data_IF_802622136470
#
_entry.id   IF_802622136470
#
_cell.length_a   1.000
_cell.length_b   1.000
_cell.length_c   1.000
_cell.angle_alpha   90.00
_cell.angle_beta   90.00
_cell.angle_gamma   90.00
#
_symmetry.space_group_name_H-M   'P 1'
#
loop_
_entity.id
_entity.type
_entity.pdbx_description
1 polymer ?
#
# COMPACT_ATOMS: atom_id res chain seq x y z
N UNK A 1 39.17 14.54 -21.10
CA UNK A 1 37.64 14.31 -21.60
C UNK A 1 37.55 13.39 -22.63
N UNK A 2 36.44 12.69 -22.15
CA UNK A 2 35.40 11.67 -22.80
C UNK A 2 34.59 11.88 -23.89
N UNK A 3 34.39 13.25 -24.58
CA UNK A 3 33.69 13.82 -25.80
C UNK A 3 34.67 14.69 -26.54
N UNK A 4 34.47 14.23 -28.18
CA UNK A 4 35.57 15.53 -28.65
C UNK A 4 34.15 16.57 -29.24
N UNK A 5 34.43 17.95 -28.82
CA UNK A 5 33.31 18.84 -29.45
C UNK A 5 33.92 19.55 -30.25
N UNK A 6 33.51 20.37 -31.59
CA UNK A 6 34.00 21.52 -32.18
C UNK A 6 34.19 22.45 -31.97
N UNK A 7 35.52 23.38 -31.67
CA UNK A 7 35.29 24.23 -30.99
C UNK A 7 34.51 25.48 -31.65
N UNK A 8 34.26 25.90 -32.57
CA UNK A 8 33.68 26.77 -33.52
C UNK A 8 32.03 26.45 -33.60
N UNK A 9 31.46 25.00 -33.80
CA UNK A 9 30.19 25.25 -33.88
C UNK A 9 29.52 24.56 -32.42
N UNK A 10 30.75 24.17 -31.69
CA UNK A 10 29.87 23.56 -30.52
C UNK A 10 29.68 22.52 -30.31
N UNK A 11 28.97 21.01 -31.33
CA UNK A 11 28.87 20.26 -31.81
C UNK A 11 29.90 18.73 -31.50
N UNK A 12 29.12 18.44 -30.61
CA UNK A 12 29.25 16.99 -31.06
C UNK A 12 29.96 16.13 -31.86
N UNK A 13 31.49 15.97 -32.21
CA UNK A 13 32.54 15.87 -33.51
C UNK A 13 32.54 14.27 -33.58
N UNK A 14 33.15 13.45 -31.96
CA UNK A 14 32.77 12.23 -31.92
C UNK A 14 32.86 11.64 -30.53
N UNK A 15 32.59 10.84 -30.42
CA UNK A 15 33.01 9.64 -28.92
C UNK A 15 33.99 8.57 -29.16
N UNK A 16 34.78 8.44 -28.24
CA UNK A 16 35.62 7.08 -28.39
C UNK A 16 34.14 5.76 -27.78
N UNK A 17 34.32 4.58 -27.89
CA UNK A 17 33.67 3.74 -27.46
C UNK A 17 33.51 3.29 -26.08
N UNK A 18 34.61 3.48 -25.43
CA UNK A 18 34.55 3.87 -24.29
C UNK A 18 33.80 4.95 -23.50
N UNK A 19 33.34 5.72 -23.98
CA UNK A 19 32.27 7.03 -23.74
C UNK A 19 30.99 6.00 -23.37
N UNK A 20 30.33 5.07 -24.28
CA UNK A 20 29.34 4.10 -23.91
C UNK A 20 29.00 3.23 -23.24
N UNK A 21 29.86 3.05 -22.95
CA UNK A 21 30.56 2.12 -21.27
C UNK A 21 30.84 2.36 -20.12
N UNK A 22 30.16 3.43 -18.75
CA UNK A 22 30.47 4.07 -18.09
C UNK A 22 31.51 3.02 -16.99
N UNK A 23 32.50 3.50 -16.57
CA UNK A 23 33.20 2.30 -15.85
C UNK A 23 32.71 2.09 -14.34
N UNK A 24 32.28 1.19 -14.43
CA UNK A 24 31.87 0.59 -13.23
C UNK A 24 30.32 0.02 -13.29
N UNK A 25 29.67 -0.48 -14.21
CA UNK A 25 28.54 -0.80 -14.97
C UNK A 25 29.22 -2.29 -15.77
N UNK A 26 29.87 -3.45 -15.31
CA UNK A 26 29.61 -4.53 -15.83
C UNK A 26 27.62 -4.43 -16.28
N UNK A 27 27.59 -4.60 -16.97
CA UNK A 27 26.14 -5.33 -17.88
C UNK A 27 26.38 -7.13 -17.01
N UNK A 28 26.17 -7.11 -15.66
CA UNK A 28 25.80 -8.32 -15.02
C UNK A 28 24.40 -9.13 -15.31
N UNK A 29 23.95 -9.53 -16.46
CA UNK A 29 22.76 -10.18 -16.90
C UNK A 29 23.01 -11.83 -15.78
N UNK A 30 22.22 -11.76 -15.31
CA UNK A 30 22.13 -12.48 -14.42
C UNK A 30 21.89 -14.12 -15.08
N UNK A 31 22.27 -15.39 -15.65
CA UNK A 31 22.13 -16.76 -16.45
C UNK A 31 20.94 -16.97 -16.37
N UNK A 32 20.13 -16.90 -14.88
CA UNK A 32 18.52 -17.45 -14.84
C UNK A 32 17.95 -16.48 -13.84
N UNK A 33 16.84 -16.06 -14.60
CA UNK A 33 15.89 -15.66 -13.50
C UNK A 33 15.80 -16.48 -12.37
N UNK A 34 15.95 -15.86 -11.07
CA UNK A 34 15.73 -17.27 -10.09
C UNK A 34 14.55 -17.36 -10.15
N UNK A 35 13.71 -18.37 -9.69
CA UNK A 35 12.79 -18.88 -9.97
C UNK A 35 11.63 -18.64 -8.59
N UNK A 36 10.25 -18.08 -9.27
CA UNK A 36 9.29 -16.60 -8.44
C UNK A 36 8.92 -17.53 -7.50
N UNK A 37 9.24 -17.39 -6.20
CA UNK A 37 8.71 -17.73 -5.01
C UNK A 37 8.35 -17.21 -4.19
N UNK A 38 6.80 -16.87 -4.01
CA UNK A 38 6.19 -15.94 -2.87
C UNK A 38 7.15 -15.18 -1.71
N UNK A 39 8.06 -15.77 -1.55
CA UNK A 39 8.62 -15.23 -0.40
C UNK A 39 9.88 -15.32 0.06
N UNK A 40 10.59 -15.30 -1.52
CA UNK A 40 12.16 -14.92 -1.43
C UNK A 40 12.36 -13.18 -1.58
N UNK A 41 12.82 -12.69 -0.35
CA UNK A 41 13.24 -11.34 -0.81
C UNK A 41 13.96 -11.02 -2.11
N UNK A 42 13.31 -10.37 -2.92
CA UNK A 42 14.24 -9.95 -4.04
C UNK A 42 14.98 -8.95 -3.12
N UNK A 43 16.51 -9.23 -3.34
CA UNK A 43 17.58 -8.25 -2.78
C UNK A 43 17.82 -7.15 -4.28
N UNK A 44 16.97 -6.36 -3.70
CA UNK A 44 16.90 -5.28 -5.13
C UNK A 44 18.43 -4.27 -4.46
N UNK A 45 19.43 -4.19 -5.03
CA UNK A 45 20.52 -3.45 -4.91
C UNK A 45 19.88 -2.15 -4.92
N UNK A 46 21.05 -0.97 -3.83
CA UNK A 46 20.95 0.15 -3.08
C UNK A 46 20.62 1.50 -3.22
N UNK A 47 18.77 1.12 -3.51
CA UNK A 47 18.29 2.53 -3.20
C UNK A 47 17.11 2.46 -2.44
N UNK A 48 17.04 1.27 -1.36
CA UNK A 48 15.73 1.03 -0.59
C UNK A 48 15.97 1.29 0.54
N UNK A 49 16.72 2.08 1.37
CA UNK A 49 17.10 2.76 2.89
C UNK A 49 16.15 3.70 3.13
N UNK A 50 15.84 4.89 2.14
CA UNK A 50 14.69 5.85 2.17
C UNK A 50 12.95 5.42 2.12
N UNK A 51 12.90 4.57 1.33
CA UNK A 51 11.51 4.20 1.22
C UNK A 51 11.24 2.93 2.03
N UNK A 52 11.64 2.82 3.28
CA UNK A 52 11.61 1.35 4.24
C UNK A 52 11.28 2.11 5.06
N UNK A 53 11.28 3.41 5.87
CA UNK A 53 11.01 4.01 6.67
C UNK A 53 9.49 4.30 6.74
N UNK A 54 9.28 4.95 5.40
CA UNK A 54 7.91 5.17 5.12
C UNK A 54 6.41 4.26 5.04
N UNK A 55 7.21 3.00 4.89
CA UNK A 55 6.52 1.85 4.77
C UNK A 55 6.14 1.00 6.04
N UNK A 56 5.58 1.14 7.27
CA UNK A 56 6.23 0.44 8.23
C UNK A 56 5.76 -1.04 8.50
N UNK A 57 6.32 -1.74 9.23
CA UNK A 57 7.14 -3.21 8.94
C UNK A 57 5.88 -4.27 8.20
N UNK A 58 6.31 -5.19 7.52
CA UNK A 58 4.84 -5.78 6.63
C UNK A 58 4.35 -6.45 7.71
N UNK A 59 3.04 -6.53 7.87
CA UNK A 59 2.41 -7.56 9.03
C UNK A 59 1.23 -8.40 8.62
N UNK A 60 1.52 -8.63 7.38
CA UNK A 60 0.48 -9.21 6.03
C UNK A 60 0.47 -10.75 6.74
N UNK A 61 1.65 -10.94 6.87
CA UNK A 61 1.35 -12.69 7.00
C UNK A 61 0.45 -13.15 8.61
N UNK A 62 0.96 -11.86 9.73
CA UNK A 62 0.83 -12.02 11.36
C UNK A 62 -0.95 -11.83 10.58
N UNK A 63 -1.47 -11.19 10.05
CA UNK A 63 -3.06 -10.63 10.28
C UNK A 63 -3.56 -11.84 9.15
N UNK A 64 -3.08 -12.89 8.02
CA UNK A 64 -3.38 -13.62 7.58
C UNK A 64 -3.17 -14.81 8.51
N UNK A 65 -2.43 -15.16 9.22
CA UNK A 65 -2.83 -15.80 10.75
C UNK A 65 -3.83 -15.74 11.34
N UNK A 66 -3.96 -14.54 11.34
CA UNK A 66 -5.46 -14.44 12.52
C UNK A 66 -6.42 -14.57 11.46
N UNK A 67 -6.69 -14.14 10.67
CA UNK A 67 -7.62 -14.20 10.04
C UNK A 67 -8.80 -15.25 9.55
N UNK A 68 -7.17 -16.37 9.04
CA UNK A 68 -7.70 -17.53 8.52
C UNK A 68 -7.30 -18.81 9.38
N UNK A 69 -7.48 -18.11 11.15
CA UNK A 69 -7.70 -19.38 12.09
C UNK A 69 -8.91 -20.50 12.06
N UNK A 70 -8.96 -21.83 12.45
CA UNK A 70 -10.01 -22.02 12.10
C UNK A 70 -11.25 -21.80 13.28
N UNK A 71 -11.55 -20.67 13.91
CA UNK A 71 -12.04 -20.81 14.98
C UNK A 71 -13.72 -20.56 15.09
N UNK A 72 -14.26 -20.66 14.33
CA UNK A 72 -15.56 -20.47 14.03
C UNK A 72 -16.32 -19.05 14.19
N UNK A 73 -15.42 -18.38 14.41
CA UNK A 73 -16.01 -16.78 14.65
C UNK A 73 -15.86 -16.12 13.06
N UNK A 74 -17.10 -15.48 12.82
CA UNK A 74 -17.12 -14.54 11.49
C UNK A 74 -16.25 -13.26 11.42
N UNK A 75 -16.09 -13.13 9.94
CA UNK A 75 -15.30 -12.17 10.08
C UNK A 75 -15.23 -11.00 10.25
N UNK A 76 -16.37 -10.49 10.98
CA UNK A 76 -16.45 -9.08 10.99
C UNK A 76 -16.54 -8.50 12.49
N UNK A 77 -16.18 -10.50 13.54
CA UNK A 77 -15.55 -9.92 14.88
C UNK A 77 -14.52 -10.64 14.72
N UNK A 78 -14.01 -11.18 13.81
CA UNK A 78 -12.53 -11.52 14.03
C UNK A 78 -10.84 -11.31 14.51
N UNK A 79 -11.22 -9.67 14.63
CA UNK A 79 -10.30 -9.16 15.62
C UNK A 79 -10.88 -8.94 16.94
N UNK A 80 -11.75 -9.55 17.48
CA UNK A 80 -12.07 -9.82 18.82
C UNK A 80 -12.81 -8.44 19.34
N UNK A 81 -12.24 -7.59 20.46
CA UNK A 81 -13.20 -7.11 21.55
C UNK A 81 -13.31 -5.74 20.60
N UNK A 82 -12.14 -5.08 19.91
CA UNK A 82 -12.64 -4.03 19.09
C UNK A 82 -13.76 -4.01 18.71
N UNK A 83 -14.02 -5.48 17.13
CA UNK A 83 -15.07 -5.71 16.11
C UNK A 83 -16.28 -5.34 17.17
N UNK A 84 -16.44 -6.19 18.46
CA UNK A 84 -17.56 -6.84 19.17
C UNK A 84 -18.26 -5.50 19.77
N UNK A 85 -17.20 -4.14 20.18
CA UNK A 85 -17.25 -3.21 20.78
C UNK A 85 -18.17 -2.14 19.67
N UNK A 86 -17.05 -2.07 18.88
CA UNK A 86 -17.78 -1.63 17.70
C UNK A 86 -19.18 -2.03 16.72
N UNK A 87 -19.47 -3.14 16.96
CA UNK A 87 -20.77 -3.79 16.37
C UNK A 87 -21.75 -3.41 17.52
N UNK A 88 -21.93 -3.16 18.70
CA UNK A 88 -22.29 -2.79 19.06
C UNK A 88 -22.80 -1.69 19.70
N UNK A 89 -21.80 -0.80 19.49
CA UNK A 89 -22.24 0.96 19.41
C UNK A 89 -22.86 1.38 18.07
N UNK A 90 -22.14 0.89 17.02
CA UNK A 90 -22.97 0.70 15.58
C UNK A 90 -24.68 0.31 15.55
N UNK A 91 -25.12 -0.77 16.47
CA UNK A 91 -26.01 -1.18 16.00
C UNK A 91 -27.15 -0.28 17.09
N UNK A 92 -26.39 -0.35 18.14
CA UNK A 92 -27.33 0.98 18.83
C UNK A 92 -27.76 2.26 18.51
N UNK A 93 -26.29 2.79 17.91
CA UNK A 93 -27.16 4.15 16.95
C UNK A 93 -27.71 4.17 16.20
N UNK A 94 -27.55 2.93 15.33
CA UNK A 94 -28.91 2.85 13.88
C UNK A 94 -30.46 2.63 14.32
N UNK A 95 -30.31 1.71 15.45
CA UNK A 95 -31.56 1.24 16.43
C UNK A 95 -32.10 2.72 17.04
N UNK A 96 -31.24 3.36 18.13
CA UNK A 96 -31.85 4.63 18.69
C UNK A 96 -31.63 5.78 17.19
N UNK A 97 -31.19 6.14 16.69
CA UNK A 97 -31.76 6.21 15.04
C UNK A 97 -32.76 6.11 14.07
N UNK A 98 -33.17 5.08 14.12
CA UNK A 98 -34.58 4.78 13.59
C UNK A 98 -35.42 5.15 14.39
N UNK A 99 -35.55 5.12 15.85
CA UNK A 99 -36.44 5.15 16.46
C UNK A 99 -36.58 6.73 16.70
N UNK A 100 -35.69 7.37 16.63
CA UNK A 100 -35.75 9.14 16.76
C UNK A 100 -36.17 9.34 15.63
N UNK A 101 -35.95 9.09 14.07
CA UNK A 101 -36.71 9.26 12.88
C UNK A 101 -38.02 8.94 13.13
N UNK A 102 -38.56 7.70 13.18
CA UNK A 102 -40.31 7.67 13.64
C UNK A 102 -40.92 8.88 14.56
N UNK A 103 -40.27 9.35 15.49
CA UNK A 103 -40.33 10.12 16.37
C UNK A 103 -40.62 11.70 16.08
N UNK A 104 -39.57 12.29 15.12
CA UNK A 104 -39.36 13.28 14.11
C UNK A 104 -40.56 13.13 12.70
N UNK A 105 -40.74 12.03 12.36
CA UNK A 105 -41.61 11.94 11.68
C UNK A 105 -42.84 11.71 12.36
N UNK A 106 -43.41 10.91 13.56
CA UNK A 106 -45.03 11.16 14.31
C UNK A 106 -44.82 12.75 14.58
N UNK A 107 -43.96 13.38 15.11
CA UNK A 107 -44.35 15.03 15.11
C UNK A 107 -44.45 16.15 14.20
N UNK A 108 -43.73 15.79 13.02
CA UNK A 108 -44.00 16.24 11.25
C UNK A 108 -45.16 15.72 10.82
N UNK A 109 -45.83 14.88 11.04
CA UNK A 109 -46.99 14.26 10.40
C UNK A 109 -48.14 14.66 10.99
N UNK A 110 -48.14 16.02 12.40
CA UNK A 110 -49.37 15.86 12.78
C UNK A 110 -49.45 17.65 12.58
N UNK A 111 -50.53 17.82 12.27
CA UNK A 111 -51.01 19.61 11.40
C UNK A 111 -50.25 20.54 13.09
N UNK A 112 -49.65 21.09 12.16
CA UNK A 112 -48.42 22.79 13.51
C UNK A 112 -50.17 23.74 13.02
N UNK A 113 -50.61 23.97 14.91
CA UNK A 113 -51.25 24.91 14.66
C UNK A 113 -50.57 26.19 14.49
N UNK A 114 -50.69 26.88 13.04
CA UNK A 114 -50.72 28.22 13.12
C UNK A 114 -50.90 29.37 13.56
#
# INVERSE_FOLDING_TARGET
MYYKVNGVTQRLTGAPASSYNPQGLRPSVPPVSPPIIFASPTKLVSETRSQVEYMGANRVQEMQKLFQKADGVPVHLKRGLIDRLLYRTTMGLTVGGALYCLMALYIAAQPGNK
#
